data_IF_276052822890
#
_entry.id   IF_276052822890
#
_cell.length_a   1.000
_cell.length_b   1.000
_cell.length_c   1.000
_cell.angle_alpha   90.00
_cell.angle_beta   90.00
_cell.angle_gamma   90.00
#
_symmetry.space_group_name_H-M   'P 1'
#
loop_
_entity.id
_entity.type
_entity.pdbx_description
1 polymer ?
#
# COMPACT_ATOMS: atom_id res chain seq x y z
N UNK A 1 -19.65 -22.76 -10.75
CA UNK A 1 -18.31 -23.29 -10.56
C UNK A 1 -17.66 -21.75 -10.78
N UNK A 2 -18.05 -20.87 -10.65
CA UNK A 2 -17.60 -19.79 -11.30
C UNK A 2 -16.27 -18.60 -9.78
N UNK A 3 -16.76 -19.31 -8.88
CA UNK A 3 -15.90 -18.28 -7.88
C UNK A 3 -14.75 -18.73 -7.33
N UNK A 4 -14.17 -19.80 -7.58
CA UNK A 4 -13.24 -20.35 -7.35
C UNK A 4 -11.60 -19.53 -7.98
N UNK A 5 -11.99 -19.57 -9.07
CA UNK A 5 -11.10 -18.93 -9.96
C UNK A 5 -10.69 -17.59 -9.47
N UNK A 6 -11.69 -16.48 -9.11
CA UNK A 6 -10.81 -15.25 -8.60
C UNK A 6 -10.56 -15.21 -6.88
N UNK A 7 -10.93 -16.20 -6.30
CA UNK A 7 -10.20 -16.34 -5.01
C UNK A 7 -8.61 -16.93 -5.39
N UNK A 8 -8.34 -18.16 -6.10
CA UNK A 8 -6.85 -18.65 -6.41
C UNK A 8 -6.15 -17.23 -7.42
N UNK A 9 -7.03 -16.58 -8.09
CA UNK A 9 -6.13 -15.35 -9.19
C UNK A 9 -5.86 -14.33 -7.80
N UNK A 10 -6.18 -14.59 -7.03
CA UNK A 10 -6.08 -12.43 -6.29
C UNK A 10 -5.25 -13.50 -5.20
N UNK A 11 -4.99 -14.88 -5.08
CA UNK A 11 -4.35 -15.47 -4.18
C UNK A 11 -2.72 -15.35 -4.74
N UNK A 12 -2.48 -15.71 -5.90
CA UNK A 12 -1.40 -15.98 -6.90
C UNK A 12 -1.01 -14.51 -7.01
N UNK A 13 -1.54 -13.52 -7.30
CA UNK A 13 -1.80 -12.20 -7.36
C UNK A 13 -1.19 -11.58 -6.44
N UNK A 14 -1.93 -12.01 -5.36
CA UNK A 14 -1.09 -10.92 -4.00
C UNK A 14 0.30 -11.90 -3.36
N UNK A 15 0.64 -13.32 -3.67
CA UNK A 15 1.52 -14.09 -3.17
C UNK A 15 3.04 -13.15 -4.12
N UNK A 16 2.70 -13.25 -5.88
CA UNK A 16 3.66 -13.02 -6.46
C UNK A 16 4.05 -11.19 -6.18
N UNK A 17 2.81 -10.77 -6.09
CA UNK A 17 3.21 -8.89 -5.83
C UNK A 17 3.80 -8.47 -4.92
N UNK A 18 3.55 -9.04 -3.71
CA UNK A 18 4.13 -9.18 -2.33
C UNK A 18 5.39 -9.56 -2.33
N UNK A 19 6.07 -10.55 -3.27
CA UNK A 19 7.32 -11.50 -2.93
C UNK A 19 7.88 -9.90 -4.21
N UNK A 20 7.08 -9.46 -5.38
CA UNK A 20 7.72 -8.25 -6.40
C UNK A 20 7.93 -7.47 -5.04
N UNK A 21 7.03 -6.36 -4.38
CA UNK A 21 7.13 -5.58 -3.49
C UNK A 21 8.02 -5.53 -2.13
N UNK A 22 9.45 -6.90 -2.20
CA UNK A 22 9.63 -7.17 -1.05
C UNK A 22 9.37 -6.84 0.24
N UNK A 23 7.76 -6.79 0.42
CA UNK A 23 7.35 -6.40 1.92
C UNK A 23 7.44 -7.87 2.61
N UNK A 24 7.69 -7.92 4.07
CA UNK A 24 8.02 -8.54 4.92
C UNK A 24 6.66 -9.00 5.41
N UNK A 25 6.34 -10.40 4.71
CA UNK A 25 4.85 -10.37 4.96
C UNK A 25 5.33 -11.69 6.22
N UNK A 26 4.52 -12.01 6.76
CA UNK A 26 4.52 -13.24 7.63
C UNK A 26 2.98 -13.91 7.12
N UNK A 27 3.57 -14.99 6.40
CA UNK A 27 2.48 -16.15 5.71
C UNK A 27 2.50 -17.19 7.02
N UNK A 28 1.25 -17.35 7.11
CA UNK A 28 0.69 -18.27 8.44
C UNK A 28 0.18 -19.65 7.49
N UNK A 29 1.13 -20.60 7.73
CA UNK A 29 0.42 -21.68 6.99
C UNK A 29 -0.54 -22.50 7.89
N UNK A 30 -0.82 -22.13 8.99
CA UNK A 30 -2.29 -22.61 9.69
C UNK A 30 -2.52 -22.03 11.28
N UNK A 31 -3.51 -20.62 9.91
CA UNK A 31 -3.72 -19.50 10.95
C UNK A 31 -4.79 -20.24 12.38
N UNK A 32 -4.66 -19.87 13.34
CA UNK A 32 -6.12 -20.38 14.57
C UNK A 32 -6.88 -20.45 14.27
N UNK A 33 -7.18 -19.43 12.82
CA UNK A 33 -8.73 -19.03 12.80
C UNK A 33 -9.25 -19.78 11.61
N UNK A 34 -8.43 -21.09 11.21
CA UNK A 34 -8.71 -21.65 9.98
C UNK A 34 -8.59 -20.79 8.52
N UNK A 35 -8.17 -19.97 8.52
CA UNK A 35 -7.66 -19.62 7.31
C UNK A 35 -6.79 -19.49 6.62
N UNK A 36 -6.86 -20.00 5.43
CA UNK A 36 -5.82 -20.69 4.90
C UNK A 36 -5.31 -19.98 4.33
N UNK A 37 -3.44 -19.63 4.64
CA UNK A 37 -2.61 -18.35 3.13
C UNK A 37 -3.35 -16.94 3.71
N UNK A 38 -3.35 -16.44 5.22
CA UNK A 38 -3.36 -15.32 5.76
C UNK A 38 -2.08 -14.67 5.93
N UNK A 39 -2.52 -13.31 5.18
CA UNK A 39 -0.91 -12.69 5.25
C UNK A 39 -1.36 -11.12 6.14
N UNK A 40 -0.26 -11.55 7.26
CA UNK A 40 -0.25 -10.03 8.16
C UNK A 40 1.12 -8.97 7.58
N UNK A 41 0.11 -7.59 7.72
CA UNK A 41 1.15 -7.00 7.15
C UNK A 41 1.10 -5.59 8.73
N UNK A 42 2.05 -5.67 8.91
CA UNK A 42 2.47 -4.83 10.60
C UNK A 42 2.62 -3.52 10.26
N UNK A 43 1.37 -2.87 9.56
CA UNK A 43 1.21 -1.53 8.89
C UNK A 43 0.01 -1.26 9.53
N UNK A 44 -0.33 0.22 9.02
CA UNK A 44 -1.67 0.95 9.35
C UNK A 44 -2.93 0.45 8.10
N UNK A 45 -3.73 -0.27 8.43
CA UNK A 45 -4.47 -0.90 7.58
C UNK A 45 -5.52 0.27 7.01
N UNK A 46 -5.45 1.34 7.60
CA UNK A 46 -6.83 2.19 6.89
C UNK A 46 -5.63 2.97 6.08
N UNK A 47 -4.53 2.93 5.83
CA UNK A 47 -3.54 3.94 4.71
C UNK A 47 -3.62 2.75 4.02
N UNK A 48 -3.64 1.33 4.15
CA UNK A 48 -3.26 0.57 3.05
C UNK A 48 -4.96 0.27 2.47
N UNK A 49 -5.83 0.52 3.17
CA UNK A 49 -7.31 0.49 1.73
C UNK A 49 -6.89 1.57 0.71
N UNK A 50 -6.15 2.71 0.94
CA UNK A 50 -6.10 3.45 -0.26
C UNK A 50 -4.87 3.12 -0.79
N UNK A 51 -3.75 2.74 -0.65
CA UNK A 51 -2.94 1.67 -1.77
C UNK A 51 -3.33 0.64 -2.66
N UNK A 52 -4.57 -0.18 -1.61
CA UNK A 52 -4.84 -0.98 -2.60
C UNK A 52 -6.26 -0.51 -4.10
N UNK A 53 -6.76 0.83 -3.14
CA UNK A 53 -7.51 1.23 -4.18
C UNK A 53 -6.68 2.09 -5.50
N UNK A 54 -5.31 2.05 -5.12
CA UNK A 54 -4.62 2.56 -6.29
C UNK A 54 -4.05 1.42 -7.11
N UNK A 55 -3.70 0.35 -6.38
CA UNK A 55 -3.51 -1.39 -7.51
C UNK A 55 -4.73 -1.30 -8.13
N UNK A 56 -6.24 -0.93 -7.59
CA UNK A 56 -7.24 -1.55 -8.03
C UNK A 56 -7.61 -0.28 -9.53
N UNK A 57 -7.62 0.82 -9.19
CA UNK A 57 -7.88 1.89 -10.31
C UNK A 57 -6.81 2.46 -10.69
N UNK A 58 -5.59 2.47 -10.55
CA UNK A 58 -4.68 2.74 -11.09
C UNK A 58 -4.22 4.48 -10.86
N UNK A 59 -3.98 4.95 -11.78
CA UNK A 59 -4.10 6.68 -12.13
C UNK A 59 -5.38 7.86 -11.38
N UNK A 60 -6.63 6.68 -11.92
CA UNK A 60 -7.56 7.08 -11.27
C UNK A 60 -8.24 7.28 -10.01
N UNK A 61 -7.46 6.69 -9.58
CA UNK A 61 -7.54 6.60 -7.69
C UNK A 61 -7.78 7.98 -7.39
N UNK A 62 -8.84 8.51 -6.43
CA UNK A 62 -8.92 9.55 -5.50
C UNK A 62 -7.84 9.77 -4.40
N UNK A 63 -7.63 11.01 -4.66
CA UNK A 63 -6.08 11.51 -3.74
C UNK A 63 -6.80 12.91 -2.56
N UNK A 64 -6.57 11.84 -1.28
CA UNK A 64 -6.98 12.82 -0.46
C UNK A 64 -6.57 13.95 -0.23
N UNK A 65 -7.51 15.06 0.18
CA UNK A 65 -6.53 16.77 0.60
C UNK A 65 -6.08 16.59 1.76
N UNK A 66 -6.02 16.22 2.68
CA UNK A 66 -5.40 16.46 3.78
C UNK A 66 -4.24 16.15 3.64
N UNK A 67 -3.41 17.26 4.11
CA UNK A 67 -1.77 17.42 3.99
C UNK A 67 -1.54 16.32 4.79
N UNK A 68 -1.65 16.20 5.90
CA UNK A 68 -1.31 14.65 6.94
C UNK A 68 -1.17 13.23 6.70
N UNK A 69 -2.69 13.27 5.76
CA UNK A 69 -2.97 11.41 5.26
C UNK A 69 -1.97 11.20 4.30
N UNK A 70 -1.94 12.72 3.50
CA UNK A 70 -1.32 12.35 2.12
C UNK A 70 0.34 12.40 2.40
N UNK A 71 1.13 12.85 3.69
CA UNK A 71 2.52 12.39 3.70
C UNK A 71 2.26 11.42 4.70
N UNK A 72 1.44 10.49 5.21
CA UNK A 72 1.48 9.39 5.66
C UNK A 72 1.47 8.38 4.49
N UNK A 73 0.55 8.37 3.15
CA UNK A 73 0.63 7.88 2.21
C UNK A 73 1.90 7.80 0.96
N UNK A 74 2.32 9.04 1.10
CA UNK A 74 4.03 8.95 0.33
C UNK A 74 4.80 7.82 1.47
N UNK A 75 4.98 7.43 2.63
CA UNK A 75 5.80 6.73 3.42
C UNK A 75 5.07 4.58 3.27
N UNK A 76 3.86 5.33 2.74
CA UNK A 76 3.62 3.43 2.33
C UNK A 76 3.50 3.64 1.26
N UNK A 77 3.31 4.30 0.31
CA UNK A 77 3.63 4.18 -1.36
C UNK A 77 5.40 4.10 -1.67
N UNK A 78 5.92 4.56 -0.93
CA UNK A 78 7.60 4.39 -0.61
C UNK A 78 7.54 2.64 -0.21
N UNK A 79 6.95 2.21 1.27
CA UNK A 79 7.21 1.18 1.51
C UNK A 79 6.76 0.25 0.84
N UNK A 80 5.63 0.45 -0.20
CA UNK A 80 5.19 -0.89 -1.12
C UNK A 80 6.12 -0.60 -2.06
N UNK A 81 6.90 0.56 -2.63
CA UNK A 81 7.68 0.37 -3.95
C UNK A 81 6.76 0.97 -4.76
N UNK A 82 5.92 1.97 -4.85
CA UNK A 82 4.64 2.71 -5.94
C UNK A 82 5.31 3.74 -6.16
N UNK A 83 6.47 3.61 -7.05
CA UNK A 83 6.75 4.85 -7.50
C UNK A 83 5.98 5.73 -7.91
N UNK A 84 4.94 5.34 -9.22
CA UNK A 84 3.72 6.20 -9.36
C UNK A 84 2.87 6.68 -8.70
N UNK A 85 2.50 6.10 -7.59
CA UNK A 85 1.85 6.64 -6.75
C UNK A 85 2.49 7.81 -5.50
N UNK A 86 3.55 6.95 -5.37
CA UNK A 86 4.33 8.42 -4.62
C UNK A 86 4.71 9.62 -5.38
N UNK A 87 4.64 9.73 -6.49
CA UNK A 87 4.89 10.97 -7.72
C UNK A 87 3.86 11.69 -7.51
N UNK A 88 2.61 10.95 -7.75
CA UNK A 88 0.94 11.60 -7.82
C UNK A 88 0.86 12.00 -6.18
N UNK A 89 1.32 11.42 -5.27
CA UNK A 89 0.80 11.83 -4.03
C UNK A 89 1.87 13.35 -3.58
N UNK A 90 3.05 13.30 -4.34
CA UNK A 90 4.02 14.48 -3.85
C UNK A 90 3.27 15.60 -4.62
N UNK A 91 3.18 15.50 -6.27
CA UNK A 91 2.43 16.19 -6.54
C UNK A 91 1.58 17.22 -6.09
N UNK A 92 0.39 16.37 -5.63
CA UNK A 92 -1.01 16.26 -5.10
C UNK A 92 -0.53 17.06 -3.69
N UNK A 93 0.36 17.04 -3.06
CA UNK A 93 1.07 17.31 -1.74
C UNK A 93 1.86 18.82 -1.80
N UNK A 94 2.56 19.16 -3.19
CA UNK A 94 3.28 20.29 -3.30
C UNK A 94 2.07 21.12 -3.86
N UNK A 95 1.18 20.88 -4.23
CA UNK A 95 0.13 21.46 -4.42
C UNK A 95 -0.65 22.48 -3.41
N UNK A 96 -0.89 21.82 -2.63
CA UNK A 96 -1.82 22.27 -1.22
C UNK A 96 -0.54 22.78 -0.52
N UNK A 97 0.77 22.83 -0.49
CA UNK A 97 1.86 23.23 0.53
C UNK A 97 2.75 24.39 -0.21
N UNK A 98 2.71 24.41 -1.54
CA UNK A 98 3.29 25.23 -1.66
C UNK A 98 4.96 25.13 -1.69
N UNK A 99 5.27 23.88 -0.91
CA UNK A 99 6.90 23.31 -0.59
C UNK A 99 7.02 22.03 -1.12
N UNK A 100 8.39 21.94 -1.33
CA UNK A 100 9.02 20.36 -1.21
C UNK A 100 9.51 19.80 -0.32
N UNK A 101 9.88 20.14 0.74
CA UNK A 101 10.10 19.58 1.98
C UNK A 101 8.80 18.61 2.53
N UNK A 102 8.77 17.39 2.25
CA UNK A 102 7.83 16.38 2.89
C UNK A 102 8.91 16.52 4.15
N UNK A 103 8.31 15.86 5.29
CA UNK A 103 8.95 15.01 6.90
C UNK A 103 9.31 13.67 6.35
N UNK A 104 10.07 13.08 5.60
CA UNK A 104 10.40 11.78 5.70
C UNK A 104 10.05 11.19 6.97
N UNK A 105 9.39 10.44 7.20
CA UNK A 105 8.56 9.70 8.86
C UNK A 105 9.82 8.74 9.30
N UNK A 106 11.14 8.77 8.28
CA UNK A 106 12.02 7.82 8.94
C UNK A 106 13.69 8.52 8.35
N UNK A 107 13.67 9.60 8.67
CA UNK A 107 15.05 10.30 7.85
C UNK A 107 15.58 10.49 9.16
N UNK A 108 15.27 10.02 10.56
CA UNK A 108 16.22 10.72 11.63
C UNK A 108 15.99 9.46 12.29
N UNK A 109 16.58 8.20 11.88
CA UNK A 109 17.15 6.99 12.93
C UNK A 109 18.08 6.84 12.31
N UNK A 110 19.20 6.79 13.03
CA UNK A 110 20.91 6.37 12.52
C UNK A 110 21.06 6.26 10.97
#
# INVERSE_FOLDING_TARGET
MESTILGSFVQYFCSFFFRMLKVNCLQWDSSPNHVKHRMDIDRDGVLFREVLQFIRNGRRTGIPDDKYQLQQLVCEAEFFGLDAYQKMLRRRLWKLTGKAAYYACYSDSD
#
